data_IF_254964516314
#
_entry.id   IF_254964516314
#
_cell.length_a   1.000
_cell.length_b   1.000
_cell.length_c   1.000
_cell.angle_alpha   90.00
_cell.angle_beta   90.00
_cell.angle_gamma   90.00
#
_symmetry.space_group_name_H-M   'P 1'
#
loop_
_entity.id
_entity.type
_entity.pdbx_description
1 polymer ?
#
# COMPACT_ATOMS: atom_id res chain seq x y z
N UNK A 1 -19.66 0.03 21.78
CA UNK A 1 -19.50 -0.56 20.63
C UNK A 1 -18.59 -1.00 20.43
N UNK A 2 -18.26 -2.00 20.80
CA UNK A 2 -16.55 -2.70 21.05
C UNK A 2 -16.08 -2.84 18.99
N UNK A 3 -15.32 -2.47 18.79
CA UNK A 3 -14.31 -2.67 17.45
C UNK A 3 -13.89 -3.61 17.37
N UNK A 4 -13.91 -3.77 15.98
CA UNK A 4 -13.85 -5.02 15.26
C UNK A 4 -12.38 -5.16 14.81
N UNK A 5 -11.46 -6.32 14.46
CA UNK A 5 -9.89 -6.02 13.89
C UNK A 5 -10.63 -6.88 13.06
N UNK A 6 -9.16 -6.52 11.84
CA UNK A 6 -9.02 -6.69 10.50
C UNK A 6 -8.55 -8.25 10.85
N UNK A 7 -8.70 -9.24 10.15
CA UNK A 7 -7.84 -10.51 9.53
C UNK A 7 -7.32 -9.91 8.05
N UNK A 8 -5.85 -10.66 7.46
CA UNK A 8 -5.62 -10.68 6.27
C UNK A 8 -6.12 -11.50 5.26
N UNK A 9 -6.69 -10.81 4.13
CA UNK A 9 -6.90 -11.50 2.94
C UNK A 9 -5.60 -11.45 1.98
N UNK A 10 -5.35 -10.20 1.32
CA UNK A 10 -4.14 -10.16 0.45
C UNK A 10 -3.59 -8.76 0.73
N UNK A 11 -2.58 -8.28 0.02
CA UNK A 11 -2.29 -6.80 0.13
C UNK A 11 -3.19 -6.16 -0.23
N UNK A 12 -3.94 -5.85 -1.58
CA UNK A 12 -5.20 -5.19 -1.64
C UNK A 12 -6.23 -5.20 -0.13
N UNK A 13 -6.46 -6.50 0.15
CA UNK A 13 -7.88 -6.36 0.47
C UNK A 13 -7.68 -7.36 2.25
N UNK A 14 -8.41 -7.08 3.59
CA UNK A 14 -8.79 -7.18 4.44
C UNK A 14 -10.03 -7.61 4.22
N UNK A 15 -10.15 -8.45 5.84
CA UNK A 15 -11.50 -8.90 6.51
C UNK A 15 -11.60 -8.96 7.39
N UNK A 16 -13.03 -8.51 7.93
CA UNK A 16 -13.31 -8.41 9.01
C UNK A 16 -14.96 -8.97 9.67
N UNK A 17 -15.14 -9.17 10.60
CA UNK A 17 -16.55 -9.17 10.77
C UNK A 17 -17.78 -8.29 11.64
N UNK A 18 -18.42 -7.99 11.58
CA UNK A 18 -19.50 -7.06 11.77
C UNK A 18 -21.03 -8.03 11.52
N UNK A 19 -21.58 -7.88 13.45
CA UNK A 19 -22.96 -8.51 13.34
C UNK A 19 -22.89 -9.72 12.72
N UNK A 20 -22.02 -10.78 13.08
CA UNK A 20 -22.27 -12.10 12.39
C UNK A 20 -21.53 -12.17 11.17
N UNK A 21 -21.53 -11.12 10.39
CA UNK A 21 -21.25 -11.55 8.51
C UNK A 21 -19.84 -10.95 8.20
N UNK A 22 -19.48 -11.63 7.87
CA UNK A 22 -18.19 -11.40 7.39
C UNK A 22 -17.87 -10.56 6.00
N UNK A 23 -17.26 -9.79 6.00
CA UNK A 23 -16.94 -8.38 5.06
C UNK A 23 -15.46 -8.12 4.55
N UNK A 24 -15.11 -7.80 3.35
CA UNK A 24 -14.30 -7.53 2.55
C UNK A 24 -14.01 -6.25 1.82
N UNK A 25 -13.08 -5.33 3.20
CA UNK A 25 -12.93 -4.09 2.81
C UNK A 25 -11.39 -4.09 1.61
N UNK A 26 -11.55 -3.47 0.52
CA UNK A 26 -10.79 -2.97 -0.23
C UNK A 26 -10.41 -1.75 0.03
N UNK A 27 -8.83 -1.75 0.59
CA UNK A 27 -7.64 -0.55 0.83
C UNK A 27 -7.28 0.29 -0.31
N UNK A 28 -7.47 -0.40 -1.31
CA UNK A 28 -7.05 0.51 -2.50
C UNK A 28 -7.84 1.98 -2.16
N UNK A 29 -7.45 3.07 -1.97
CA UNK A 29 -7.95 4.35 -1.93
C UNK A 29 -8.78 4.63 -2.98
N UNK A 30 -9.98 5.41 -2.69
CA UNK A 30 -10.62 5.67 -3.26
C UNK A 30 -10.16 7.24 -4.58
N UNK A 31 -9.28 8.10 -3.53
CA UNK A 31 -8.95 9.23 -3.85
C UNK A 31 -7.59 9.74 -4.19
N UNK A 32 -7.18 10.62 -4.90
CA UNK A 32 -5.65 10.83 -4.83
C UNK A 32 -5.21 11.32 -4.02
N UNK A 33 -6.00 12.19 -3.44
CA UNK A 33 -5.47 13.03 -1.73
C UNK A 33 -4.74 12.07 -1.49
N UNK A 34 -5.60 10.96 -0.43
CA UNK A 34 -5.53 9.83 -0.35
C UNK A 34 -3.77 9.09 0.20
N UNK A 35 -3.25 9.72 -1.05
CA UNK A 35 -2.38 8.79 -1.15
C UNK A 35 -0.89 10.16 -0.65
N UNK A 36 -1.32 11.15 -0.48
CA UNK A 36 -0.20 11.83 0.02
C UNK A 36 -0.45 11.63 1.54
N UNK A 37 -1.42 11.54 2.62
CA UNK A 37 -1.59 11.21 3.91
C UNK A 37 -2.56 9.80 4.07
N UNK A 38 -2.04 8.77 4.32
CA UNK A 38 -1.95 7.86 4.56
C UNK A 38 -3.28 7.76 5.46
N UNK A 39 -3.34 8.65 7.10
CA UNK A 39 -4.38 8.51 7.53
C UNK A 39 -6.43 9.54 7.17
N UNK A 40 -5.54 10.24 5.91
CA UNK A 40 -6.73 10.57 5.37
C UNK A 40 -7.71 9.82 4.72
N UNK A 41 -7.01 8.13 4.60
CA UNK A 41 -7.92 7.42 3.88
C UNK A 41 -9.26 7.45 4.82
N UNK A 42 -9.23 7.38 6.54
CA UNK A 42 -10.31 7.62 7.60
C UNK A 42 -11.58 8.21 7.25
N UNK A 43 -11.20 9.31 6.64
CA UNK A 43 -12.23 10.62 6.22
C UNK A 43 -13.24 10.21 4.89
N UNK A 44 -12.73 9.11 4.32
CA UNK A 44 -13.23 8.92 3.21
C UNK A 44 -13.86 7.24 2.99
N UNK A 45 -15.32 6.77 2.52
CA UNK A 45 -15.80 6.01 2.73
C UNK A 45 -15.16 4.79 1.27
N UNK A 46 -14.81 3.76 2.36
CA UNK A 46 -14.13 2.44 1.93
C UNK A 46 -15.30 1.65 1.15
N UNK A 47 -14.60 0.49 -0.31
CA UNK A 47 -14.97 -0.07 -0.72
C UNK A 47 -15.15 -1.30 0.22
N UNK A 48 -16.30 -1.73 0.10
CA UNK A 48 -16.43 -3.38 1.43
C UNK A 48 -17.49 -3.92 0.41
N UNK A 49 -16.97 -5.60 0.30
CA UNK A 49 -18.24 -6.39 0.07
C UNK A 49 -19.13 -7.22 0.97
N UNK A 50 -19.36 -7.86 0.81
CA UNK A 50 -20.34 -8.83 1.69
C UNK A 50 -19.65 -10.38 1.44
N UNK A 51 -19.36 -11.37 2.08
CA UNK A 51 -18.45 -12.54 2.23
C UNK A 51 -19.44 -13.50 2.30
N UNK A 52 -19.44 -14.32 2.01
CA UNK A 52 -19.90 -15.66 2.64
C UNK A 52 -19.02 -16.56 3.45
N UNK A 53 -19.09 -17.34 4.03
CA UNK A 53 -18.68 -18.41 4.94
C UNK A 53 -17.76 -19.15 4.23
N UNK A 54 -18.12 -19.72 3.27
CA UNK A 54 -17.25 -19.97 1.73
C UNK A 54 -16.17 -19.74 1.50
N UNK A 55 -16.48 -18.41 1.33
CA UNK A 55 -15.26 -17.21 0.77
C UNK A 55 -14.46 -16.88 1.61
N UNK A 56 -14.87 -16.72 3.19
CA UNK A 56 -13.79 -16.81 4.36
C UNK A 56 -12.76 -17.79 4.38
N UNK A 57 -13.55 -19.34 4.42
CA UNK A 57 -12.62 -20.51 4.72
C UNK A 57 -11.85 -20.57 3.22
N UNK A 58 -12.25 -20.17 2.08
CA UNK A 58 -10.91 -20.24 0.77
C UNK A 58 -9.96 -19.38 1.14
N UNK A 59 -10.15 -18.46 1.45
CA UNK A 59 -9.32 -17.33 1.86
C UNK A 59 -8.03 -17.69 3.61
N UNK A 60 -9.07 -17.67 3.92
CA UNK A 60 -7.89 -18.39 5.22
C UNK A 60 -6.87 -20.03 4.65
N UNK A 61 -7.59 -20.60 4.01
CA UNK A 61 -7.20 -21.81 3.59
C UNK A 61 -5.55 -21.62 3.06
N UNK A 62 -6.01 -20.24 2.13
CA UNK A 62 -4.80 -19.94 1.39
C UNK A 62 -3.14 -19.73 1.78
N UNK A 63 -4.46 -18.41 2.80
CA UNK A 63 -2.86 -17.75 3.90
C UNK A 63 -2.16 -18.59 4.65
N UNK A 64 -2.99 -19.71 5.40
CA UNK A 64 -2.30 -20.60 6.22
C UNK A 64 -1.53 -21.44 5.66
N UNK A 65 -1.46 -21.83 4.06
CA UNK A 65 -0.81 -22.07 3.16
C UNK A 65 0.63 -21.04 3.09
N UNK A 66 0.34 -19.94 2.94
CA UNK A 66 1.16 -19.01 2.61
C UNK A 66 2.09 -18.54 3.37
N UNK A 67 1.95 -18.75 4.84
CA UNK A 67 2.17 -18.57 5.68
C UNK A 67 3.35 -19.18 6.48
N UNK A 68 3.69 -20.66 5.38
CA UNK A 68 4.92 -21.66 5.68
C UNK A 68 5.74 -21.00 5.35
N UNK A 69 5.49 -19.73 4.34
CA UNK A 69 6.64 -19.12 3.23
C UNK A 69 7.49 -17.77 4.17
N UNK A 70 8.52 -18.18 4.47
CA UNK A 70 9.28 -16.87 4.97
C UNK A 70 10.18 -16.48 4.62
N UNK A 71 10.72 -15.60 4.14
CA UNK A 71 11.51 -15.33 3.51
C UNK A 71 13.39 -14.73 4.85
N UNK A 72 13.70 -15.26 5.02
CA UNK A 72 14.69 -15.06 6.16
C UNK A 72 15.15 -13.49 5.56
N UNK A 73 14.97 -12.93 6.78
CA UNK A 73 15.63 -11.32 7.01
C UNK A 73 17.20 -11.21 6.78
N UNK A 74 18.06 -12.17 6.96
CA UNK A 74 19.50 -12.74 6.38
C UNK A 74 19.78 -12.50 4.92
N UNK A 75 18.72 -12.93 3.97
CA UNK A 75 18.51 -13.26 2.49
C UNK A 75 18.57 -10.97 2.33
N UNK A 76 17.74 -10.52 3.09
CA UNK A 76 17.87 -9.37 2.48
C UNK A 76 18.84 -8.26 3.28
N UNK A 77 19.30 -8.92 4.36
CA UNK A 77 20.89 -8.25 5.10
C UNK A 77 21.98 -8.30 3.59
N UNK A 78 22.28 -10.40 3.42
CA UNK A 78 23.23 -10.23 2.34
C UNK A 78 23.30 -9.38 0.95
N UNK A 79 21.68 -9.88 0.24
CA UNK A 79 21.30 -8.79 -0.73
C UNK A 79 22.13 -7.43 -0.68
N UNK A 80 21.93 -6.26 -0.08
CA UNK A 80 22.21 -5.52 0.74
C UNK A 80 23.77 -5.36 0.93
N UNK A 81 24.00 -6.18 1.38
CA UNK A 81 25.85 -5.99 1.64
C UNK A 81 26.63 -6.25 0.62
N UNK A 82 26.00 -7.47 -0.30
CA UNK A 82 26.51 -7.89 -1.81
C UNK A 82 26.39 -6.86 -3.02
N UNK A 83 25.01 -5.77 -2.99
CA UNK A 83 24.68 -4.60 -3.75
C UNK A 83 25.68 -3.74 -4.07
N UNK A 84 26.06 -3.50 -1.90
CA UNK A 84 27.04 -2.50 -1.70
C UNK A 84 28.01 -2.62 -2.36
N UNK A 85 28.71 -3.79 -2.12
CA UNK A 85 30.13 -4.03 -1.88
C UNK A 85 30.19 -3.95 -3.69
N UNK A 86 29.56 -5.08 -4.62
CA UNK A 86 29.62 -4.67 -5.54
C UNK A 86 29.90 -2.95 -6.59
N UNK A 87 28.62 -2.21 -6.03
CA UNK A 87 28.92 -0.94 -6.19
C UNK A 87 29.88 -0.31 -5.94
N UNK A 88 30.72 -0.10 -4.68
CA UNK A 88 31.83 0.69 -4.04
C UNK A 88 33.02 -0.08 -4.93
N UNK A 89 32.89 -1.40 -5.30
CA UNK A 89 34.57 -2.18 -5.38
C UNK A 89 34.76 -2.03 -7.25
N UNK A 90 32.85 -2.28 -8.09
CA UNK A 90 33.73 -1.73 -8.86
C UNK A 90 33.09 -0.38 -9.87
N UNK A 91 33.32 0.93 -8.65
CA UNK A 91 33.15 2.07 -8.79
C UNK A 91 31.29 2.58 -9.56
N UNK A 92 30.65 1.49 -9.52
CA UNK A 92 30.01 1.61 -10.73
C UNK A 92 29.34 2.80 -10.58
N UNK A 93 28.76 3.55 -9.72
CA UNK A 93 28.02 4.62 -9.56
C UNK A 93 28.71 5.95 -10.86
N UNK A 94 29.68 5.90 -10.98
CA UNK A 94 30.13 6.53 -12.41
C UNK A 94 29.59 6.31 -13.45
N UNK A 95 29.20 5.04 -14.02
CA UNK A 95 28.80 4.84 -14.97
C UNK A 95 27.42 5.70 -14.99
N UNK A 96 26.92 5.80 -13.80
CA UNK A 96 25.48 6.25 -13.92
C UNK A 96 25.07 8.05 -13.90
N UNK A 97 26.69 8.54 -13.43
CA UNK A 97 26.84 9.96 -13.72
C UNK A 97 26.39 10.09 -15.29
N UNK A 98 25.54 11.60 -15.22
CA UNK A 98 24.78 11.76 -16.26
C UNK A 98 25.02 13.26 -16.10
N UNK A 99 25.58 14.12 -17.59
CA UNK A 99 25.10 15.70 -17.44
C UNK A 99 24.27 16.29 -18.13
N UNK A 100 22.61 15.16 -17.69
CA UNK A 100 21.78 15.84 -18.71
C UNK A 100 21.29 17.41 -17.34
N UNK A 101 20.40 18.02 -18.72
CA UNK A 101 20.43 19.64 -18.15
C UNK A 101 19.07 18.75 -17.35
N UNK A 102 18.95 19.93 -16.54
CA UNK A 102 17.82 20.52 -15.14
C UNK A 102 16.51 19.89 -15.56
N UNK A 103 16.32 20.25 -17.18
CA UNK A 103 14.87 20.46 -17.76
C UNK A 103 14.77 18.48 -17.89
N UNK A 104 15.69 17.83 -18.83
CA UNK A 104 15.79 16.88 -18.81
C UNK A 104 15.58 15.77 -17.28
N UNK A 105 16.97 16.60 -16.99
CA UNK A 105 15.91 15.62 -15.60
C UNK A 105 14.68 16.13 -14.72
N UNK A 106 14.27 17.01 -14.81
CA UNK A 106 12.52 17.14 -14.18
C UNK A 106 11.55 15.87 -15.48
N UNK A 107 11.87 15.72 -16.67
CA UNK A 107 11.45 15.12 -17.55
C UNK A 107 11.37 13.65 -16.85
N UNK A 108 12.56 13.21 -16.46
CA UNK A 108 13.14 11.80 -16.29
C UNK A 108 12.36 11.31 -14.89
N UNK A 109 11.99 12.72 -13.87
CA UNK A 109 11.91 12.09 -12.61
C UNK A 109 9.89 12.29 -13.20
N UNK A 110 9.06 12.80 -13.68
CA UNK A 110 7.72 12.60 -14.10
C UNK A 110 7.53 11.32 -14.80
N UNK A 111 8.64 10.97 -15.80
CA UNK A 111 8.50 9.68 -16.13
C UNK A 111 8.68 8.57 -14.83
N UNK A 112 9.89 8.82 -13.83
CA UNK A 112 9.93 7.57 -12.80
C UNK A 112 8.34 8.02 -12.34
N UNK A 113 8.05 9.03 -11.53
CA UNK A 113 6.65 9.12 -11.25
C UNK A 113 5.24 8.05 -11.82
N UNK A 114 5.36 8.09 -13.30
CA UNK A 114 4.53 7.13 -13.85
C UNK A 114 4.56 5.72 -13.97
N UNK A 115 5.99 5.58 -13.97
CA UNK A 115 6.39 3.90 -13.74
C UNK A 115 5.80 3.96 -12.35
N UNK A 116 5.96 4.25 -11.34
CA UNK A 116 5.97 3.77 -9.78
C UNK A 116 4.72 3.91 -9.49
N UNK A 117 3.30 4.91 -10.32
CA UNK A 117 1.79 4.65 -10.06
C UNK A 117 1.89 3.29 -11.47
N UNK A 118 2.15 3.35 -12.13
CA UNK A 118 2.04 2.01 -12.96
C UNK A 118 2.31 0.20 -12.17
N UNK A 119 3.52 0.46 -11.67
CA UNK A 119 3.85 -0.61 -11.05
C UNK A 119 2.56 -0.77 -9.99
N UNK A 120 2.40 0.08 -9.22
CA UNK A 120 1.65 0.15 -8.09
C UNK A 120 0.44 -0.52 -8.86
N UNK A 121 -0.29 0.22 -9.52
CA UNK A 121 -1.44 0.21 -10.35
C UNK A 121 -1.67 -1.74 -10.63
N UNK A 122 -0.57 -2.23 -11.31
CA UNK A 122 -0.27 -3.89 -11.66
C UNK A 122 -0.70 -4.58 -10.28
N UNK A 123 0.10 -4.50 -9.02
CA UNK A 123 0.00 -5.00 -7.79
C UNK A 123 -1.32 -4.86 -7.91
N UNK A 124 -2.40 -3.79 -6.99
CA UNK A 124 -3.93 -3.97 -7.19
C UNK A 124 -4.61 -4.65 -7.98
N UNK A 125 -4.22 -4.69 -9.54
CA UNK A 125 -4.90 -5.38 -10.17
C UNK A 125 -4.75 -6.98 -9.99
N UNK A 126 -3.06 -6.74 -9.63
CA UNK A 126 -3.03 -8.43 -9.58
C UNK A 126 -3.25 -9.12 -8.10
N UNK A 127 -3.52 -8.40 -6.95
CA UNK A 127 -4.09 -8.77 -6.02
C UNK A 127 -5.56 -8.80 -6.24
N UNK A 128 -6.18 -8.03 -7.34
CA UNK A 128 -7.58 -8.00 -7.64
C UNK A 128 -8.19 -9.41 -8.04
N UNK A 129 -7.49 -9.68 -8.81
CA UNK A 129 -7.60 -10.73 -9.82
C UNK A 129 -7.49 -12.24 -8.97
N UNK A 130 -6.57 -11.91 -7.91
CA UNK A 130 -6.05 -13.23 -6.86
C UNK A 130 -7.18 -13.77 -6.23
N UNK A 131 -8.43 -12.25 -5.71
CA UNK A 131 -9.12 -12.62 -4.77
C UNK A 131 -10.77 -13.21 -5.51
N UNK A 132 -10.57 -12.39 -6.80
CA UNK A 132 -11.91 -12.87 -7.53
C UNK A 132 -11.49 -14.27 -7.80
N UNK A 133 -10.54 -14.58 -8.08
CA UNK A 133 -10.54 -16.48 -8.34
C UNK A 133 -10.22 -17.28 -7.20
N UNK A 134 -10.69 -16.92 -6.11
CA UNK A 134 -10.92 -17.69 -4.29
C UNK A 134 -11.89 -17.32 -4.17
N UNK A 135 -13.00 -16.26 -4.20
CA UNK A 135 -14.04 -16.34 -3.85
C UNK A 135 -15.05 -15.90 -4.85
N UNK A 136 -16.60 -16.06 -5.08
CA UNK A 136 -17.59 -16.12 -5.55
C UNK A 136 -18.48 -13.94 -5.17
N UNK A 137 -17.40 -13.06 -4.47
CA UNK A 137 -17.88 -12.51 -4.57
C UNK A 137 -17.97 -11.62 -5.93
N UNK A 138 -18.81 -10.63 -6.35
CA UNK A 138 -19.25 -9.80 -7.03
C UNK A 138 -18.36 -8.37 -6.88
N UNK A 139 -16.87 -8.53 -7.36
CA UNK A 139 -16.04 -7.36 -6.74
C UNK A 139 -16.52 -6.16 -7.63
N UNK A 140 -17.62 -5.96 -8.52
CA UNK A 140 -17.95 -4.86 -9.17
C UNK A 140 -19.36 -3.94 -8.79
N UNK A 141 -19.75 -4.58 -7.58
CA UNK A 141 -20.86 -4.21 -6.69
C UNK A 141 -20.58 -3.58 -5.28
N UNK A 142 -19.51 -2.76 -4.85
CA UNK A 142 -19.42 -2.45 -3.34
C UNK A 142 -20.69 -1.63 -2.20
N UNK A 143 -20.44 -2.41 -1.44
CA UNK A 143 -20.99 -1.41 -0.17
C UNK A 143 -20.05 -0.24 0.23
N UNK A 144 -20.23 0.87 0.66
CA UNK A 144 -19.49 2.48 0.72
C UNK A 144 -19.23 2.19 2.47
N UNK A 145 -18.59 1.88 3.50
CA UNK A 145 -18.75 1.58 4.69
C UNK A 145 -17.39 3.09 5.27
N UNK A 146 -17.73 4.01 5.58
CA UNK A 146 -17.14 4.99 6.46
C UNK A 146 -15.98 4.05 7.98
N UNK A 147 -14.83 3.75 7.71
CA UNK A 147 -14.17 3.02 8.85
C UNK A 147 -13.05 3.88 9.28
N UNK A 148 -13.24 3.99 10.66
CA UNK A 148 -12.15 4.54 11.36
C UNK A 148 -11.28 3.69 12.78
N UNK A 149 -10.17 4.05 13.17
CA UNK A 149 -9.44 3.23 13.83
C UNK A 149 -10.47 3.72 15.13
N UNK A 150 -10.53 3.10 16.10
CA UNK A 150 -11.63 2.77 17.43
C UNK A 150 -10.95 4.14 18.59
N UNK A 151 -9.22 3.70 18.34
CA UNK A 151 -8.56 4.73 19.52
C UNK A 151 -7.15 4.55 18.56
N UNK A 152 -6.62 6.16 18.38
CA UNK A 152 -5.31 5.87 17.91
C UNK A 152 -3.64 5.47 18.69
N UNK A 153 -3.37 4.48 18.53
CA UNK A 153 -2.50 3.95 19.64
C UNK A 153 -1.01 4.57 19.41
N UNK A 154 -0.13 4.26 20.21
CA UNK A 154 1.24 4.84 20.20
C UNK A 154 1.77 3.81 19.40
N UNK A 155 1.54 2.86 18.72
CA UNK A 155 1.77 1.47 17.62
C UNK A 155 1.48 2.72 16.19
N UNK A 156 0.62 3.32 16.58
CA UNK A 156 -0.11 3.64 14.81
C UNK A 156 1.21 5.17 14.83
N UNK A 157 0.81 5.41 15.76
CA UNK A 157 1.52 7.25 15.76
C UNK A 157 3.30 6.57 15.06
N UNK A 158 3.96 5.82 15.77
CA UNK A 158 5.05 4.76 15.58
C UNK A 158 5.97 4.66 14.28
N UNK A 159 4.40 3.46 13.65
CA UNK A 159 4.42 3.24 12.23
C UNK A 159 4.77 4.31 11.52
N UNK A 160 3.73 5.24 11.57
CA UNK A 160 3.05 6.49 10.81
C UNK A 160 4.70 7.21 10.63
N UNK A 161 5.29 7.53 11.91
CA UNK A 161 6.52 7.90 11.68
C UNK A 161 7.52 7.45 11.37
N UNK A 162 7.67 6.22 10.90
CA UNK A 162 9.05 5.37 10.67
C UNK A 162 8.12 5.53 8.97
N UNK A 163 7.11 5.17 8.51
CA UNK A 163 6.54 5.53 7.65
C UNK A 163 7.18 6.65 6.34
N UNK A 164 7.12 7.82 7.42
CA UNK A 164 7.28 9.55 6.77
C UNK A 164 9.32 9.24 7.00
N UNK A 165 9.80 8.74 7.70
CA UNK A 165 11.17 9.03 7.95
C UNK A 165 11.71 8.26 6.68
N UNK A 166 11.57 6.76 6.49
CA UNK A 166 12.26 5.67 5.69
C UNK A 166 11.82 6.14 4.48
N UNK A 167 10.50 6.00 4.19
CA UNK A 167 10.12 5.90 2.70
C UNK A 167 9.89 7.40 2.43
N UNK A 168 9.03 8.21 2.81
CA UNK A 168 9.55 9.84 2.10
C UNK A 168 10.28 10.25 2.69
N UNK A 169 11.26 10.10 3.60
CA UNK A 169 12.33 10.82 3.72
C UNK A 169 13.31 10.15 2.63
N UNK A 170 13.99 8.86 2.12
CA UNK A 170 14.82 8.50 1.54
C UNK A 170 14.14 9.00 -0.39
N UNK A 171 12.50 8.88 0.08
CA UNK A 171 12.14 9.28 -1.54
C UNK A 171 12.58 10.79 -1.50
N UNK A 172 12.39 11.68 -0.99
CA UNK A 172 12.68 13.25 -1.14
C UNK A 172 14.46 13.28 -1.20
N UNK A 173 15.34 12.47 -0.11
CA UNK A 173 16.60 12.61 -0.54
C UNK A 173 17.03 12.40 -1.95
N UNK A 174 16.80 11.05 -2.08
CA UNK A 174 16.97 10.37 -3.48
C UNK A 174 16.75 11.35 -4.59
N UNK A 175 15.72 12.26 -4.80
CA UNK A 175 15.32 13.15 -6.10
C UNK A 175 16.02 13.95 -5.97
N UNK A 176 16.34 14.94 -4.62
CA UNK A 176 17.16 15.96 -4.29
C UNK A 176 18.65 15.37 -4.82
N UNK A 177 19.12 14.57 -4.88
CA UNK A 177 20.46 13.96 -4.83
C UNK A 177 20.36 13.18 -6.16
N UNK A 178 18.67 12.84 -7.38
CA UNK A 178 19.08 12.62 -8.55
C UNK A 178 19.68 14.21 -9.18
N UNK A 179 18.79 15.53 -8.81
CA UNK A 179 18.46 16.50 -9.71
C UNK A 179 20.07 17.52 -9.54
N UNK A 180 20.64 17.22 -8.35
CA UNK A 180 22.23 17.92 -8.22
C UNK A 180 23.22 16.89 -9.05
N UNK A 181 22.84 15.82 -9.11
CA UNK A 181 24.05 14.84 -9.29
C UNK A 181 24.29 14.15 -10.67
N UNK A 182 22.38 14.26 -11.09
CA UNK A 182 22.20 13.67 -12.35
C UNK A 182 22.41 12.00 -12.15
N UNK A 183 22.89 11.63 -10.83
CA UNK A 183 23.44 10.10 -10.91
C UNK A 183 21.75 9.12 -11.17
N UNK A 184 22.11 8.42 -12.02
CA UNK A 184 20.20 7.71 -12.35
C UNK A 184 20.49 6.82 -11.44
N UNK A 185 21.29 5.78 -10.50
CA UNK A 185 21.08 5.21 -9.43
C UNK A 185 19.98 5.94 -8.22
N UNK A 186 20.28 7.64 -7.84
CA UNK A 186 19.17 7.98 -7.40
C UNK A 186 17.99 8.28 -7.86
N UNK A 187 17.79 8.13 -9.33
CA UNK A 187 16.65 8.06 -10.01
C UNK A 187 15.67 6.35 -10.00
N UNK A 188 16.42 5.38 -9.60
CA UNK A 188 16.09 4.26 -9.83
C UNK A 188 15.82 3.93 -8.21
N UNK A 189 16.28 4.51 -7.19
CA UNK A 189 15.51 4.37 -5.83
C UNK A 189 14.61 5.54 -5.53
N UNK A 190 14.42 6.54 -6.17
CA UNK A 190 13.30 7.15 -6.10
C UNK A 190 12.17 6.74 -6.76
N UNK A 191 12.15 5.57 -7.96
CA UNK A 191 11.17 5.24 -8.68
C UNK A 191 10.32 4.19 -7.08
N UNK A 192 11.86 3.38 -7.16
CA UNK A 192 10.99 2.33 -5.50
C UNK A 192 10.26 2.81 -4.43
N UNK A 193 10.95 4.04 -4.19
CA UNK A 193 10.79 4.66 -2.89
C UNK A 193 9.11 5.36 -3.26
N UNK A 194 8.90 5.29 -4.14
CA UNK A 194 7.31 6.01 -4.55
C UNK A 194 6.60 4.96 -4.90
N UNK A 195 6.96 4.31 -5.69
CA UNK A 195 5.98 3.00 -6.01
C UNK A 195 5.75 2.48 -4.46
N UNK A 196 6.85 2.20 -3.65
CA UNK A 196 6.96 1.68 -2.01
C UNK A 196 5.71 2.74 -1.11
N UNK A 197 5.90 3.93 -1.30
CA UNK A 197 4.96 4.86 -1.02
C UNK A 197 3.75 4.60 -1.29
N UNK A 198 3.49 4.88 -2.84
CA UNK A 198 1.48 4.12 -3.15
C UNK A 198 1.23 3.01 -2.63
N UNK A 199 2.24 2.04 -2.13
CA UNK A 199 1.79 0.47 -1.86
C UNK A 199 1.65 0.70 -0.01
N UNK A 200 2.35 1.91 0.48
CA UNK A 200 2.43 1.74 2.39
C UNK A 200 1.23 2.42 2.62
N UNK A 201 -0.04 3.25 1.45
CA UNK A 201 -0.92 3.79 1.92
C UNK A 201 -2.10 2.52 2.56
N UNK A 202 -1.98 1.34 2.08
CA UNK A 202 -2.64 -0.03 2.71
C UNK A 202 -2.66 0.17 4.37
N UNK A 203 -1.29 0.37 4.61
CA UNK A 203 -0.86 0.67 6.29
C UNK A 203 -1.89 1.14 7.20
N UNK A 204 -2.82 2.28 6.64
CA UNK A 204 -4.10 2.76 7.26
C UNK A 204 -4.94 1.65 7.64
N UNK A 205 -5.10 0.39 7.42
CA UNK A 205 -5.54 0.01 7.88
C UNK A 205 -5.10 -1.31 8.34
N UNK A 206 -4.82 -2.19 9.83
CA UNK A 206 -3.53 -2.98 9.96
C UNK A 206 -4.08 -4.27 10.62
N UNK A 207 -3.59 -5.41 10.34
CA UNK A 207 -4.29 -6.86 11.33
C UNK A 207 -4.10 -7.04 12.80
N UNK A 208 -2.86 -6.05 13.07
CA UNK A 208 -2.24 -5.99 14.54
C UNK A 208 -2.87 -6.13 15.43
N UNK A 209 -3.28 -7.07 16.65
CA UNK A 209 -4.16 -7.06 17.69
C UNK A 209 -4.28 -5.93 18.64
N UNK A 210 -3.25 -4.67 18.22
CA UNK A 210 -3.26 -3.32 18.98
C UNK A 210 -4.28 -2.36 18.18
N UNK A 211 -4.71 -2.65 16.97
CA UNK A 211 -5.26 -1.81 16.12
C UNK A 211 -7.11 -2.02 16.37
N UNK A 212 -7.96 -1.72 16.31
CA UNK A 212 -9.46 -2.04 16.45
C UNK A 212 -10.08 -0.77 15.73
N UNK A 213 -10.77 -0.82 14.77
CA UNK A 213 -11.66 -0.39 13.96
C UNK A 213 -13.35 -0.10 13.94
N UNK A 214 -14.07 0.62 14.26
CA UNK A 214 -15.61 0.99 14.24
C UNK A 214 -16.28 1.56 12.65
N UNK A 215 -17.04 1.13 12.39
CA UNK A 215 -18.07 1.88 11.50
C UNK A 215 -18.59 2.96 12.11
N UNK A 216 -18.09 4.30 11.36
CA UNK A 216 -18.49 5.33 11.32
C UNK A 216 -20.23 5.99 10.81
N UNK A 217 -19.60 5.37 9.65
CA UNK A 217 -21.43 5.36 8.88
C UNK A 217 -21.52 4.37 7.65
N UNK A 218 -22.34 4.08 7.24
CA UNK A 218 -22.77 3.03 5.81
C UNK A 218 -23.93 4.38 4.94
N UNK A 219 -22.83 4.38 4.01
CA UNK A 219 -24.16 4.22 2.61
C UNK A 219 -24.79 3.95 2.06
N UNK A 220 -26.09 4.11 2.10
CA UNK A 220 -27.30 3.14 1.49
C UNK A 220 -27.10 3.24 -0.08
N UNK A 221 -27.24 2.55 -0.63
CA UNK A 221 -27.34 2.84 -2.65
C UNK A 221 -28.08 3.52 -3.24
N UNK A 222 -28.89 4.04 -2.35
CA UNK A 222 -29.86 4.98 -2.77
C UNK A 222 -29.52 6.26 -2.72
N UNK A 223 -28.34 6.87 -1.99
CA UNK A 223 -27.84 8.00 -1.48
C UNK A 223 -26.31 8.67 -2.57
N UNK A 224 -25.89 7.36 -3.68
CA UNK A 224 -24.94 7.41 -4.39
C UNK A 224 -25.11 8.38 -5.44
N UNK A 225 -26.08 8.30 -6.24
CA UNK A 225 -26.77 9.19 -7.25
C UNK A 225 -26.42 10.96 -6.66
N UNK A 226 -26.43 11.17 -5.59
CA UNK A 226 -26.23 12.73 -5.20
C UNK A 226 -25.02 13.48 -4.83
N UNK A 227 -23.75 12.33 -4.83
CA UNK A 227 -22.52 12.86 -5.16
C UNK A 227 -21.66 12.71 -6.48
N UNK A 228 -22.51 12.37 -7.29
CA UNK A 228 -21.66 12.53 -8.49
C UNK A 228 -22.01 13.40 -9.23
N UNK A 229 -22.55 14.53 -8.38
CA UNK A 229 -22.80 15.98 -9.04
C UNK A 229 -22.27 17.16 -8.41
#
# INVERSE_FOLDING_TARGET
>A
MDGFHFSYANFRYLVFQLDGQYYLLDRQPNHLIAYLFMPLTWFFYQRVYPLTNEDYLNIRQKNDVMKQFVIPSALGVGASVFVGNWLRIHHVSKYFETDFSVMFKIILLLLAMAISSMLAWLVYNSRKRSIASLTHVNLTQPLYYKLRPSRISSKMIGTYMAYLLVIVGMASMSLVAFICSGNLVFLLITILMVFLHFMAVNLAYSTDIGYSYKVVDRLETTDKNRMLH
#
